data_IF_604963928495
#
_entry.id   IF_604963928495
#
_cell.length_a   1.000
_cell.length_b   1.000
_cell.length_c   1.000
_cell.angle_alpha   90.00
_cell.angle_beta   90.00
_cell.angle_gamma   90.00
#
_symmetry.space_group_name_H-M   'P 1'
#
loop_
_entity.id
_entity.type
_entity.pdbx_description
1 polymer ?
#
# COMPACT_ATOMS: atom_id res chain seq x y z
N UNK A 1 6.57 10.94 18.83
CA UNK A 1 5.58 11.30 17.92
C UNK A 1 5.28 9.69 17.71
N UNK A 2 4.82 9.00 18.79
CA UNK A 2 5.21 7.46 18.64
C UNK A 2 3.87 6.21 18.61
N UNK A 3 2.59 7.13 17.85
CA UNK A 3 1.40 6.58 18.77
C UNK A 3 0.27 6.15 17.46
N UNK A 4 1.39 5.26 16.27
CA UNK A 4 0.21 4.44 15.73
C UNK A 4 0.91 3.12 15.46
N UNK A 5 0.12 2.54 16.35
CA UNK A 5 -0.57 1.09 15.97
C UNK A 5 0.39 -0.03 15.84
N UNK A 6 -0.50 -0.69 17.23
CA UNK A 6 -0.43 -2.07 17.64
C UNK A 6 -1.16 -2.92 16.57
N UNK A 7 -1.89 -2.40 15.66
CA UNK A 7 -3.14 -3.01 14.44
C UNK A 7 -2.63 -2.68 12.93
N UNK A 8 -1.62 -3.28 12.22
CA UNK A 8 -1.55 -2.84 11.09
C UNK A 8 -0.56 -1.53 10.66
N UNK A 9 0.15 -0.87 9.45
CA UNK A 9 0.87 -0.34 9.59
C UNK A 9 0.12 0.20 8.50
N UNK A 10 0.32 1.66 7.91
CA UNK A 10 0.23 2.63 6.69
C UNK A 10 0.93 2.41 5.72
N UNK A 11 0.54 2.38 4.36
CA UNK A 11 1.11 2.78 3.17
C UNK A 11 2.21 4.11 3.42
N UNK A 12 3.26 4.83 3.58
CA UNK A 12 3.63 6.13 3.34
C UNK A 12 4.24 5.63 4.60
N UNK A 13 4.14 5.05 5.68
CA UNK A 13 4.61 4.72 6.91
C UNK A 13 6.41 4.45 6.94
N UNK A 14 6.99 5.09 7.54
CA UNK A 14 8.50 5.04 8.10
C UNK A 14 8.28 3.89 8.98
N UNK A 15 9.14 3.10 8.78
CA UNK A 15 9.11 1.70 9.47
C UNK A 15 10.68 1.39 9.82
N UNK A 16 11.08 0.96 11.01
CA UNK A 16 12.58 0.66 11.27
C UNK A 16 12.34 -0.86 10.65
N UNK A 17 13.16 -1.24 10.17
CA UNK A 17 13.12 -2.96 9.56
C UNK A 17 13.75 -3.67 10.88
N UNK A 18 13.67 -4.34 11.55
CA UNK A 18 13.79 -5.19 12.45
C UNK A 18 14.50 -6.41 12.97
N UNK A 19 14.08 -7.06 11.13
CA UNK A 19 14.51 -8.16 10.96
C UNK A 19 15.62 -8.22 10.19
N UNK A 20 16.72 -9.26 10.31
CA UNK A 20 17.75 -9.99 9.98
C UNK A 20 18.99 -8.71 9.68
N UNK A 21 20.12 -9.05 9.75
CA UNK A 21 21.52 -8.65 10.62
C UNK A 21 21.99 -7.60 9.25
N UNK A 22 22.07 -7.84 7.58
CA UNK A 22 22.17 -6.72 6.70
C UNK A 22 21.30 -5.62 6.78
N UNK A 23 20.18 -5.65 7.12
CA UNK A 23 19.11 -4.62 7.16
C UNK A 23 19.15 -3.98 8.20
N UNK A 24 19.29 -4.87 9.44
CA UNK A 24 19.08 -3.68 11.10
C UNK A 24 19.40 -2.70 11.08
N UNK A 25 18.91 -1.48 11.09
CA UNK A 25 19.44 -0.45 11.48
C UNK A 25 18.35 0.90 10.30
N UNK A 26 18.43 0.36 9.24
CA UNK A 26 17.67 0.95 8.05
C UNK A 26 16.20 1.25 8.35
N UNK A 27 15.69 2.78 8.05
CA UNK A 27 14.46 3.43 7.91
C UNK A 27 14.06 3.24 6.92
N UNK A 28 12.74 2.20 6.48
CA UNK A 28 12.26 2.01 5.07
C UNK A 28 10.87 2.60 5.40
N UNK A 29 10.90 3.34 3.89
CA UNK A 29 9.36 4.16 3.77
C UNK A 29 8.64 2.96 2.79
N UNK A 30 7.12 2.49 3.45
CA UNK A 30 6.04 1.58 2.64
C UNK A 30 5.80 2.79 1.35
N UNK A 31 5.72 2.11 0.08
CA UNK A 31 5.58 2.85 -1.26
C UNK A 31 4.03 2.52 -1.74
N UNK A 32 4.00 1.40 -1.58
CA UNK A 32 2.88 0.25 -1.54
C UNK A 32 3.12 -1.40 -1.78
N UNK A 33 2.38 -2.08 -2.37
CA UNK A 33 2.01 -3.43 -2.69
C UNK A 33 1.17 -3.78 -2.95
N UNK A 34 1.22 -5.36 -3.35
CA UNK A 34 0.18 -5.96 -3.91
C UNK A 34 -0.23 -7.37 -3.53
N UNK A 35 -1.59 -7.68 -3.20
CA UNK A 35 -2.29 -8.43 -2.78
C UNK A 35 -1.67 -9.77 -3.31
N UNK A 36 -2.03 -11.10 -3.17
CA UNK A 36 -2.17 -12.39 -3.55
C UNK A 36 -2.79 -12.84 -4.64
N UNK A 37 -4.15 -12.15 -5.05
CA UNK A 37 -4.68 -12.18 -6.11
C UNK A 37 -4.30 -11.02 -7.29
N UNK A 38 -3.08 -10.17 -7.10
CA UNK A 38 -2.73 -9.26 -7.94
C UNK A 38 -3.71 -7.47 -7.75
N UNK A 39 -4.56 -7.47 -6.67
CA UNK A 39 -5.20 -6.10 -6.91
C UNK A 39 -3.79 -5.17 -6.14
N UNK A 40 -3.83 -4.19 -6.94
CA UNK A 40 -2.67 -3.18 -6.01
C UNK A 40 -3.39 -2.10 -4.77
N UNK A 41 -2.31 -1.81 -4.28
CA UNK A 41 -2.70 -0.95 -2.81
C UNK A 41 -2.89 0.53 -3.40
N UNK A 42 -4.24 1.13 -2.94
CA UNK A 42 -4.43 2.57 -2.62
C UNK A 42 -4.18 3.48 -1.19
N UNK A 43 -3.13 4.43 -1.46
CA UNK A 43 -3.54 5.15 -0.02
C UNK A 43 -5.10 6.08 -0.45
N UNK A 44 -4.99 6.49 1.17
CA UNK A 44 -6.36 6.86 1.29
C UNK A 44 -7.63 6.15 1.38
N UNK A 45 -7.50 4.89 1.38
CA UNK A 45 -8.32 3.49 2.00
C UNK A 45 -7.72 2.72 3.39
N UNK A 46 -8.71 3.49 4.17
CA UNK A 46 -8.31 2.86 5.34
C UNK A 46 -8.91 1.97 6.17
N UNK A 47 -8.65 0.42 4.91
CA UNK A 47 -9.37 -0.70 4.86
C UNK A 47 -8.19 -1.93 4.99
N UNK A 48 -8.28 -2.84 5.60
CA UNK A 48 -7.81 -3.91 5.42
C UNK A 48 -8.26 -4.98 3.99
N UNK A 49 -9.19 -4.72 3.85
CA UNK A 49 -9.65 -5.58 2.75
C UNK A 49 -9.75 -4.71 1.41
N UNK A 50 -10.10 -5.68 0.55
CA UNK A 50 -10.45 -4.99 -0.83
C UNK A 50 -11.94 -4.21 -0.73
N UNK A 51 -11.74 -3.45 -1.60
CA UNK A 51 -13.13 -2.28 -1.71
C UNK A 51 -12.96 -1.98 -3.45
N UNK A 52 -14.00 -2.09 -3.46
CA UNK A 52 -14.55 -1.20 -5.03
C UNK A 52 -14.87 0.06 -5.17
N UNK A 53 -13.98 0.60 -5.93
CA UNK A 53 -14.17 2.04 -5.80
C UNK A 53 -14.42 2.49 -7.34
N UNK A 54 -15.25 3.70 -7.29
CA UNK A 54 -15.46 4.43 -8.72
C UNK A 54 -14.41 4.94 -9.35
N UNK A 55 -13.10 4.42 -10.03
CA UNK A 55 -11.84 5.26 -10.35
C UNK A 55 -12.28 6.15 -11.41
N UNK A 56 -11.79 7.18 -11.69
CA UNK A 56 -11.68 8.07 -12.92
C UNK A 56 -10.28 7.85 -13.43
N UNK A 57 -10.11 8.95 -14.80
CA UNK A 57 -8.49 9.31 -15.20
C UNK A 57 -7.68 10.21 -13.91
N UNK A 58 -6.96 9.79 -13.70
CA UNK A 58 -5.66 10.01 -12.91
C UNK A 58 -5.47 9.32 -11.81
N UNK A 59 -6.49 8.36 -11.18
CA UNK A 59 -6.87 7.65 -10.05
C UNK A 59 -5.45 6.35 -10.33
N UNK A 60 -4.83 6.27 -9.12
CA UNK A 60 -3.51 5.51 -8.91
C UNK A 60 -3.39 4.01 -9.37
N UNK A 61 -4.79 3.26 -9.65
CA UNK A 61 -5.21 2.26 -10.05
C UNK A 61 -5.67 2.33 -11.59
N UNK A 62 -6.19 3.25 -12.18
CA UNK A 62 -6.77 3.17 -13.38
C UNK A 62 -6.37 3.68 -14.44
N UNK A 63 -5.89 2.82 -15.72
CA UNK A 63 -5.58 3.67 -16.99
C UNK A 63 -7.14 3.65 -17.83
N UNK A 64 -7.68 4.92 -17.74
CA UNK A 64 -8.81 4.50 -18.64
C UNK A 64 -8.57 4.10 -20.26
N UNK A 65 -9.75 3.34 -20.88
CA UNK A 65 -9.87 3.25 -22.22
C UNK A 65 -10.41 4.16 -23.23
N UNK A 66 -10.85 4.82 -22.93
CA UNK A 66 -12.10 5.99 -23.34
C UNK A 66 -12.69 7.18 -22.58
N UNK A 67 -11.86 8.34 -23.20
CA UNK A 67 -11.95 9.36 -22.77
C UNK A 67 -13.93 9.50 -21.59
N UNK A 68 -13.52 10.03 -20.91
CA UNK A 68 -14.83 10.04 -19.77
C UNK A 68 -14.95 8.74 -19.18
N UNK A 69 -14.33 7.86 -19.41
CA UNK A 69 -15.09 6.36 -18.73
C UNK A 69 -14.48 6.61 -16.94
N UNK A 70 -15.36 5.75 -16.46
CA UNK A 70 -15.27 5.77 -14.82
C UNK A 70 -15.23 4.71 -15.08
N UNK A 71 -14.77 3.72 -14.08
CA UNK A 71 -14.78 2.67 -14.15
C UNK A 71 -14.85 1.81 -12.27
N UNK A 72 -15.76 1.02 -12.25
CA UNK A 72 -15.97 0.20 -10.43
C UNK A 72 -14.85 -1.12 -10.33
N UNK A 73 -13.59 -0.85 -10.20
CA UNK A 73 -12.60 -1.45 -9.61
C UNK A 73 -12.51 -2.13 -8.11
N UNK A 74 -11.92 -3.45 -8.31
CA UNK A 74 -11.58 -3.71 -6.92
C UNK A 74 -9.91 -3.73 -6.43
N UNK A 75 -9.72 -2.40 -5.71
CA UNK A 75 -8.55 -1.90 -4.93
C UNK A 75 -8.19 -2.95 -3.42
N UNK A 76 -7.17 -3.03 -3.07
CA UNK A 76 -6.40 -3.03 -1.86
C UNK A 76 -6.28 -1.68 -1.00
N UNK A 77 -6.82 -2.18 0.17
CA UNK A 77 -6.79 -0.84 0.90
C UNK A 77 -5.03 -0.79 1.78
N UNK A 78 -4.88 0.41 2.30
CA UNK A 78 -3.70 1.08 2.01
C UNK A 78 -3.29 0.28 4.36
N UNK A 79 -3.68 -0.20 4.64
CA UNK A 79 -3.09 -1.26 5.71
C UNK A 79 -2.49 -2.49 5.31
N UNK A 80 -1.36 -2.71 6.04
CA UNK A 80 -0.38 -4.04 5.73
C UNK A 80 -0.87 -5.03 6.57
N UNK A 81 -1.22 -6.65 5.85
CA UNK A 81 -1.47 -7.71 6.74
C UNK A 81 -0.93 -8.87 6.09
N UNK A 82 -1.01 -9.82 6.62
CA UNK A 82 -0.59 -11.20 5.94
C UNK A 82 -0.82 -11.80 4.62
N UNK A 83 -2.41 -11.16 3.83
CA UNK A 83 -2.59 -11.56 3.07
C UNK A 83 -2.07 -10.88 1.56
N UNK A 84 -0.53 -9.87 2.08
CA UNK A 84 -0.39 -9.21 0.99
C UNK A 84 0.97 -10.61 0.38
N UNK A 85 1.33 -10.08 -1.12
CA UNK A 85 2.51 -10.98 -1.66
C UNK A 85 3.48 -10.45 -1.97
N UNK A 86 3.36 -8.83 -2.27
CA UNK A 86 4.68 -8.29 -2.06
C UNK A 86 4.59 -6.95 -1.90
N UNK A 87 5.38 -6.18 -1.23
CA UNK A 87 5.82 -5.08 -0.62
C UNK A 87 6.47 -4.41 -1.35
N UNK A 88 6.60 -2.66 -1.40
CA UNK A 88 7.25 -2.34 -2.18
C UNK A 88 7.80 -1.22 -1.08
N UNK A 89 9.12 -0.91 -1.24
CA UNK A 89 9.91 -0.55 -0.10
C UNK A 89 11.05 0.42 -0.78
N UNK A 90 11.07 1.95 -0.21
CA UNK A 90 12.13 2.32 -0.53
C UNK A 90 13.21 2.82 0.80
N UNK A 91 14.36 3.04 0.74
CA UNK A 91 15.51 3.00 2.06
C UNK A 91 15.61 4.85 2.08
N UNK A 92 15.04 5.17 2.94
CA UNK A 92 14.78 6.75 3.51
C UNK A 92 16.52 7.04 4.11
N UNK A 93 16.92 6.14 5.08
CA UNK A 93 17.97 6.56 6.36
C UNK A 93 18.65 5.09 6.52
N UNK A 94 20.02 5.02 6.80
CA UNK A 94 20.61 3.99 7.75
C UNK A 94 20.89 3.91 9.13
#
# INVERSE_FOLDING_TARGET
SSRLMENGKLIVAETKCFSNALVAGYIVRITGGNDKQGFPMKQGVLSNGRVRLLLSKGDSCYRPRKAGERKRKSVRGCIVDANLSVLSLVVVKK
#
